data_IF_038482410706
#
_entry.id   IF_038482410706
#
_cell.length_a   1.000
_cell.length_b   1.000
_cell.length_c   1.000
_cell.angle_alpha   90.00
_cell.angle_beta   90.00
_cell.angle_gamma   90.00
#
_symmetry.space_group_name_H-M   'P 1'
#
loop_
_entity.id
_entity.type
_entity.pdbx_description
1 polymer ?
#
# COMPACT_ATOMS: atom_id res chain seq x y z
N UNK A 1 -31.88 -9.15 17.62
CA UNK A 1 -31.80 -10.52 17.21
C UNK A 1 -30.66 -11.66 17.14
N UNK A 2 -30.10 -12.78 17.39
CA UNK A 2 -28.63 -12.91 17.18
C UNK A 2 -28.80 -13.98 15.86
N UNK A 3 -27.55 -13.83 15.04
CA UNK A 3 -27.69 -14.84 14.30
C UNK A 3 -26.27 -15.53 14.67
N UNK A 4 -26.44 -16.55 15.07
CA UNK A 4 -25.66 -18.04 15.62
C UNK A 4 -25.80 -18.79 14.29
N UNK A 5 -24.92 -19.21 13.33
CA UNK A 5 -25.33 -20.67 13.00
C UNK A 5 -24.03 -21.52 12.28
N UNK A 6 -23.83 -22.95 12.78
CA UNK A 6 -22.81 -23.52 12.40
C UNK A 6 -22.60 -24.13 11.40
N UNK A 7 -21.32 -24.54 10.92
CA UNK A 7 -20.51 -25.58 9.99
C UNK A 7 -20.63 -25.47 8.51
N UNK A 8 -19.65 -26.22 8.16
CA UNK A 8 -19.50 -26.16 6.37
C UNK A 8 -19.24 -25.31 5.60
N UNK A 9 -20.06 -24.09 5.55
CA UNK A 9 -19.79 -22.79 3.94
C UNK A 9 -20.29 -21.59 5.56
N UNK A 10 -19.41 -20.46 5.67
CA UNK A 10 -20.02 -19.25 6.08
C UNK A 10 -19.77 -17.81 5.61
N UNK A 11 -21.05 -17.20 5.44
CA UNK A 11 -21.18 -15.32 4.84
C UNK A 11 -21.01 -14.60 6.38
N UNK A 12 -19.98 -13.77 6.16
CA UNK A 12 -20.13 -12.91 7.22
C UNK A 12 -20.66 -11.55 7.66
N UNK A 13 -21.66 -10.66 7.83
CA UNK A 13 -22.33 -9.29 7.75
C UNK A 13 -22.21 -8.86 9.35
N UNK A 14 -22.34 -7.50 9.65
CA UNK A 14 -22.15 -6.81 10.87
C UNK A 14 -23.40 -6.06 10.73
N UNK A 15 -23.51 -5.09 11.86
CA UNK A 15 -24.53 -4.31 11.89
C UNK A 15 -24.30 -3.75 13.61
N UNK A 16 -24.11 -2.88 13.70
CA UNK A 16 -24.51 -1.98 14.66
C UNK A 16 -24.28 -0.08 14.67
N UNK A 17 -25.42 0.49 14.44
CA UNK A 17 -25.49 2.11 14.43
C UNK A 17 -24.69 2.70 15.99
N UNK A 18 -23.76 3.03 15.83
CA UNK A 18 -23.50 4.27 17.06
C UNK A 18 -22.49 3.59 17.85
N UNK A 19 -21.35 2.73 16.95
CA UNK A 19 -19.92 2.40 18.54
C UNK A 19 -18.90 2.84 17.63
N UNK A 20 -18.21 4.05 17.56
CA UNK A 20 -16.67 4.44 17.08
C UNK A 20 -16.06 4.09 16.94
N UNK A 21 -15.56 3.10 17.87
CA UNK A 21 -14.58 2.07 18.00
C UNK A 21 -14.76 0.40 18.57
N UNK A 22 -14.60 -0.64 17.71
CA UNK A 22 -14.83 -2.35 18.62
C UNK A 22 -13.31 -2.30 18.31
N UNK A 23 -12.34 -2.05 19.70
CA UNK A 23 -11.12 -2.84 20.05
C UNK A 23 -11.69 -3.92 20.22
N UNK A 24 -10.99 -5.83 20.04
CA UNK A 24 -10.92 -6.56 19.96
C UNK A 24 -9.86 -6.85 20.71
N UNK A 25 -9.85 -6.43 21.95
CA UNK A 25 -8.61 -6.51 23.25
C UNK A 25 -9.53 -7.84 24.16
N UNK A 26 -8.82 -9.11 24.40
CA UNK A 26 -8.66 -10.28 25.23
C UNK A 26 -9.45 -11.31 24.60
N UNK A 27 -10.83 -11.05 23.78
CA UNK A 27 -11.73 -11.74 23.53
C UNK A 27 -11.77 -12.69 22.50
N UNK A 28 -10.94 -12.09 21.59
CA UNK A 28 -10.17 -13.14 20.19
C UNK A 28 -9.46 -14.44 20.65
N UNK A 29 -9.06 -14.59 21.87
CA UNK A 29 -8.37 -15.65 21.97
C UNK A 29 -9.53 -16.81 22.37
N UNK A 30 -10.48 -16.71 22.68
CA UNK A 30 -11.78 -17.26 22.94
C UNK A 30 -12.48 -17.82 21.54
N UNK A 31 -12.54 -16.97 20.30
CA UNK A 31 -13.09 -16.68 19.42
C UNK A 31 -12.60 -18.46 18.92
N UNK A 32 -13.35 -19.34 18.43
CA UNK A 32 -13.38 -20.66 17.93
C UNK A 32 -12.28 -20.54 16.53
N UNK A 33 -11.83 -21.75 16.20
CA UNK A 33 -10.76 -21.75 14.81
C UNK A 33 -11.82 -21.95 14.03
N UNK A 34 -11.91 -21.38 12.65
CA UNK A 34 -12.38 -21.23 11.61
C UNK A 34 -12.11 -22.07 10.53
N UNK A 35 -11.30 -23.10 10.45
CA UNK A 35 -10.69 -23.96 9.41
C UNK A 35 -11.89 -24.37 8.06
N UNK A 36 -12.93 -23.84 7.73
CA UNK A 36 -13.87 -23.69 7.09
C UNK A 36 -13.39 -22.51 5.91
N UNK A 37 -12.72 -21.49 6.69
CA UNK A 37 -12.55 -20.13 5.75
C UNK A 37 -11.20 -19.95 5.10
N UNK A 38 -11.06 -20.23 4.09
CA UNK A 38 -9.74 -20.02 2.95
C UNK A 38 -9.88 -18.63 2.23
N UNK A 39 -10.82 -17.55 2.45
CA UNK A 39 -10.53 -16.33 2.35
C UNK A 39 -10.95 -15.62 2.99
N UNK A 40 -10.51 -14.27 3.31
CA UNK A 40 -10.95 -13.38 4.19
C UNK A 40 -10.59 -11.92 3.61
N UNK A 41 -11.60 -10.87 3.39
CA UNK A 41 -11.61 -9.78 3.09
C UNK A 41 -11.74 -8.88 4.38
N UNK A 42 -10.91 -8.25 4.76
CA UNK A 42 -11.78 -7.28 5.47
C UNK A 42 -11.67 -5.09 4.79
N UNK A 43 -12.43 -4.86 4.52
CA UNK A 43 -12.42 -3.16 4.37
C UNK A 43 -13.08 -2.29 4.91
N UNK A 44 -12.28 -1.69 5.93
CA UNK A 44 -12.84 -0.35 6.63
C UNK A 44 -13.38 0.68 5.55
N UNK A 45 -14.27 1.29 6.08
CA UNK A 45 -15.24 2.30 5.86
C UNK A 45 -14.41 3.84 6.14
N UNK A 46 -14.54 4.67 5.04
CA UNK A 46 -13.91 6.00 5.41
C UNK A 46 -14.24 6.86 6.89
N UNK A 47 -15.51 6.52 6.82
CA UNK A 47 -16.08 7.67 7.53
C UNK A 47 -16.32 7.10 9.06
N UNK A 48 -15.73 6.06 9.72
CA UNK A 48 -15.97 5.04 10.69
C UNK A 48 -14.72 3.78 10.82
N UNK A 49 -13.31 3.75 11.52
CA UNK A 49 -13.00 2.83 11.12
C UNK A 49 -13.27 1.87 12.31
N UNK A 50 -14.52 0.56 11.69
CA UNK A 50 -15.22 -0.09 12.78
C UNK A 50 -14.52 -1.16 13.38
N UNK A 51 -12.93 -1.09 12.87
CA UNK A 51 -12.22 -2.43 13.43
C UNK A 51 -10.87 -1.97 12.98
N UNK A 52 -9.64 -2.35 13.88
CA UNK A 52 -8.19 -1.57 13.68
C UNK A 52 -7.63 -2.56 12.49
N UNK A 53 -6.61 -2.60 11.77
CA UNK A 53 -6.07 -3.39 10.62
C UNK A 53 -5.23 -4.43 11.55
N UNK A 54 -4.65 -4.50 12.88
CA UNK A 54 -4.52 -5.04 13.45
C UNK A 54 -5.14 -6.12 14.45
N UNK A 55 -6.51 -5.81 14.34
CA UNK A 55 -7.73 -6.70 14.81
C UNK A 55 -8.31 -7.93 13.88
N UNK A 56 -7.95 -7.32 12.43
CA UNK A 56 -8.47 -8.33 11.35
C UNK A 56 -7.57 -9.34 10.81
N UNK A 57 -6.26 -8.76 11.91
CA UNK A 57 -5.38 -10.04 11.38
C UNK A 57 -5.52 -10.93 12.75
N UNK A 58 -5.90 -10.41 13.64
CA UNK A 58 -6.02 -11.71 15.27
C UNK A 58 -7.10 -12.28 14.51
N UNK A 59 -7.98 -11.89 14.07
CA UNK A 59 -9.14 -12.86 13.62
C UNK A 59 -8.82 -13.56 12.20
N UNK A 60 -8.28 -13.17 11.35
CA UNK A 60 -7.40 -13.88 10.80
C UNK A 60 -6.49 -15.20 11.02
N UNK A 61 -5.86 -14.68 12.80
CA UNK A 61 -5.48 -15.85 13.03
C UNK A 61 -6.22 -17.29 13.23
N UNK A 62 -7.24 -17.12 13.78
CA UNK A 62 -8.48 -18.27 14.19
C UNK A 62 -8.39 -18.90 12.79
N UNK A 63 -8.72 -18.55 11.25
CA UNK A 63 -8.90 -19.51 10.12
C UNK A 63 -7.79 -20.17 9.35
N UNK A 64 -7.65 -21.61 10.35
CA UNK A 64 -5.83 -21.69 10.08
C UNK A 64 -5.50 -22.81 8.33
N UNK A 65 -6.77 -22.66 7.62
CA UNK A 65 -6.68 -22.86 6.09
C UNK A 65 -7.02 -21.82 5.39
N UNK A 66 -6.54 -20.27 5.77
CA UNK A 66 -6.50 -19.17 5.32
C UNK A 66 -5.93 -19.05 3.99
N UNK A 67 -6.27 -19.36 2.78
CA UNK A 67 -5.25 -19.08 1.75
C UNK A 67 -5.36 -17.46 1.00
N UNK A 68 -6.37 -17.09 0.73
CA UNK A 68 -6.37 -15.30 0.32
C UNK A 68 -6.47 -14.57 1.46
N UNK A 69 -5.85 -13.41 1.73
CA UNK A 69 -6.21 -12.70 2.99
C UNK A 69 -5.87 -11.53 2.83
N UNK A 70 -6.86 -10.45 2.52
CA UNK A 70 -6.75 -8.77 2.28
C UNK A 70 -7.41 -7.71 3.25
N UNK A 71 -6.53 -6.72 4.03
CA UNK A 71 -7.08 -6.12 4.77
C UNK A 71 -6.86 -4.94 3.95
N UNK A 72 -8.30 -3.96 4.03
CA UNK A 72 -8.03 -2.27 3.60
C UNK A 72 -8.44 -1.57 4.80
N UNK A 73 -7.87 -0.48 4.97
CA UNK A 73 -7.84 0.30 6.33
C UNK A 73 -7.43 1.93 5.44
N UNK A 74 -8.23 2.69 5.68
CA UNK A 74 -7.96 3.93 5.49
C UNK A 74 -8.02 5.28 6.87
N UNK A 75 -6.98 5.64 6.59
CA UNK A 75 -6.54 6.08 8.23
C UNK A 75 -6.94 7.89 8.26
N UNK A 76 -8.11 8.40 8.99
CA UNK A 76 -8.47 9.52 9.16
C UNK A 76 -7.26 10.96 9.26
N UNK A 77 -6.85 11.78 8.54
CA UNK A 77 -6.33 12.76 9.57
C UNK A 77 -6.80 13.32 10.39
N UNK A 78 -8.00 13.11 10.87
CA UNK A 78 -8.96 13.61 11.73
C UNK A 78 -8.19 13.42 13.25
N UNK A 79 -7.46 12.18 13.21
CA UNK A 79 -7.20 11.57 14.75
C UNK A 79 -5.52 11.52 14.34
N UNK A 80 -4.77 13.22 14.79
CA UNK A 80 -3.76 13.64 14.97
C UNK A 80 -2.88 12.17 14.96
N UNK A 81 -1.73 12.34 14.59
CA UNK A 81 -0.30 11.86 14.44
C UNK A 81 -0.15 10.57 15.41
N UNK A 82 -0.61 10.53 16.69
CA UNK A 82 -0.84 9.54 17.75
C UNK A 82 -1.16 8.51 16.81
N UNK A 83 -2.61 8.69 16.06
CA UNK A 83 -3.50 7.63 15.44
C UNK A 83 -2.16 6.67 15.02
N UNK A 84 -1.63 7.14 13.76
CA UNK A 84 -1.29 6.87 12.73
C UNK A 84 0.23 5.76 13.56
N UNK A 85 1.01 6.17 14.08
CA UNK A 85 1.64 5.48 14.92
C UNK A 85 1.34 4.46 15.57
N UNK A 86 0.46 4.29 16.29
CA UNK A 86 -0.38 3.36 16.71
C UNK A 86 -0.97 2.05 16.23
N UNK A 87 -2.04 2.35 14.94
CA UNK A 87 -2.46 1.99 14.15
C UNK A 87 -1.40 0.88 13.38
N UNK A 88 -0.43 1.80 12.92
CA UNK A 88 0.76 1.09 12.11
C UNK A 88 1.09 0.20 12.89
N UNK A 89 1.75 0.91 13.83
CA UNK A 89 2.06 -0.52 14.58
C UNK A 89 1.79 -1.63 15.15
N UNK A 90 0.21 -1.60 15.50
CA UNK A 90 -0.46 -2.72 15.77
C UNK A 90 -0.89 -3.01 14.12
N UNK A 91 -0.80 -3.08 12.95
CA UNK A 91 -0.97 -3.53 12.21
C UNK A 91 0.74 -4.18 11.57
N UNK A 92 1.78 -3.81 12.12
CA UNK A 92 3.00 -4.40 11.61
C UNK A 92 3.20 -5.74 12.58
N UNK A 93 3.23 -5.34 13.88
CA UNK A 93 2.56 -6.55 15.39
C UNK A 93 2.38 -7.44 14.82
N UNK A 94 0.91 -7.31 14.37
CA UNK A 94 -0.21 -8.26 13.84
C UNK A 94 0.37 -9.13 12.32
N UNK A 95 0.78 -8.40 11.76
CA UNK A 95 1.35 -9.45 10.23
C UNK A 95 1.38 -10.66 10.29
N UNK A 96 2.66 -10.58 11.91
CA UNK A 96 3.01 -12.09 12.03
C UNK A 96 1.74 -12.81 12.97
N UNK A 97 1.36 -12.66 13.08
CA UNK A 97 -0.65 -13.55 13.03
C UNK A 97 -1.38 -14.00 11.89
N UNK A 98 -1.07 -13.56 10.83
CA UNK A 98 -1.20 -14.57 9.52
C UNK A 98 -0.92 -15.85 9.67
N UNK A 99 -2.49 -17.02 9.39
CA UNK A 99 -1.81 -18.20 9.28
C UNK A 99 -1.04 -18.60 8.37
N UNK A 100 -0.16 -19.51 8.61
CA UNK A 100 0.66 -19.88 7.06
C UNK A 100 0.24 -20.63 6.42
N UNK A 101 -0.61 -21.00 6.16
CA UNK A 101 -1.63 -21.33 5.00
C UNK A 101 -1.64 -19.90 4.03
N UNK A 102 -1.47 -19.08 4.14
CA UNK A 102 -1.71 -17.73 3.75
C UNK A 102 -1.13 -17.53 2.29
N UNK A 103 -1.39 -17.68 1.04
CA UNK A 103 -0.47 -17.73 -0.41
C UNK A 103 -0.55 -16.35 -1.06
N UNK A 104 -2.04 -15.53 -0.87
CA UNK A 104 -2.26 -14.71 -1.49
C UNK A 104 -2.27 -13.31 -0.29
N UNK A 105 -1.80 -12.25 -0.16
CA UNK A 105 -2.25 -11.27 0.21
C UNK A 105 -2.18 -9.81 -0.17
N UNK A 106 -3.07 -9.17 0.04
CA UNK A 106 -3.56 -7.81 -0.37
C UNK A 106 -3.56 -6.97 1.19
N UNK A 107 -2.72 -5.71 1.94
CA UNK A 107 -2.45 -4.94 2.66
C UNK A 107 -3.28 -3.28 1.82
N UNK A 108 -3.68 -2.94 2.03
CA UNK A 108 -4.04 -1.91 1.75
C UNK A 108 -4.35 -0.88 3.01
N UNK A 109 -3.36 -0.18 3.49
CA UNK A 109 -3.06 0.73 4.76
C UNK A 109 -2.63 1.98 4.31
N UNK A 110 -3.68 2.83 3.72
CA UNK A 110 -3.54 4.46 3.29
C UNK A 110 -3.74 5.33 4.05
N UNK A 111 -3.21 6.84 4.21
CA UNK A 111 -3.52 8.25 4.72
C UNK A 111 -4.84 8.11 3.95
N UNK A 112 -5.81 8.91 4.84
CA UNK A 112 -6.57 9.96 4.01
C UNK A 112 -6.08 11.25 2.62
N UNK A 113 -6.70 11.40 2.20
CA UNK A 113 -5.74 12.35 1.12
C UNK A 113 -5.46 13.52 1.55
N UNK A 114 -4.21 14.23 1.87
CA UNK A 114 -3.59 15.16 2.04
C UNK A 114 -4.12 16.10 0.80
N UNK A 115 -5.00 17.24 0.85
CA UNK A 115 -6.03 18.33 -0.09
C UNK A 115 -4.32 19.19 -0.33
N UNK A 116 -3.99 19.86 0.93
CA UNK A 116 -3.12 20.98 0.81
C UNK A 116 -2.24 20.10 0.68
N UNK A 117 -1.57 20.25 -0.50
CA UNK A 117 -0.40 19.89 -0.76
C UNK A 117 1.37 20.96 -0.73
N UNK A 118 0.56 22.05 0.19
CA UNK A 118 1.96 22.93 0.72
C UNK A 118 2.50 22.58 2.32
N UNK A 119 1.21 21.96 2.84
CA UNK A 119 1.83 21.34 3.95
C UNK A 119 2.61 19.88 3.48
N UNK A 120 3.70 20.40 4.98
CA UNK A 120 4.75 18.76 4.86
C UNK A 120 4.37 18.01 6.28
N UNK A 121 3.63 17.20 5.89
CA UNK A 121 3.41 15.88 6.84
C UNK A 121 4.85 15.17 7.45
N UNK A 122 4.58 15.12 8.89
CA UNK A 122 5.29 14.90 9.64
C UNK A 122 5.95 13.26 9.42
N UNK A 123 7.15 13.21 10.17
CA UNK A 123 7.23 11.72 9.64
C UNK A 123 6.90 10.95 10.77
N UNK A 124 5.88 9.81 10.44
CA UNK A 124 5.37 8.82 11.73
C UNK A 124 6.56 7.58 11.62
N UNK A 125 8.16 7.90 11.33
CA UNK A 125 8.83 7.02 11.91
C UNK A 125 9.64 7.27 13.70
N UNK A 126 9.45 6.64 14.54
CA UNK A 126 9.82 6.75 15.56
C UNK A 126 10.99 7.56 15.76
N UNK A 127 11.51 8.52 16.73
CA UNK A 127 12.50 9.10 16.51
C UNK A 127 13.69 8.44 17.22
N UNK A 128 13.49 7.43 18.12
CA UNK A 128 14.11 6.38 18.76
C UNK A 128 14.61 5.05 17.62
N UNK A 129 13.95 4.95 16.70
CA UNK A 129 14.33 3.52 15.89
C UNK A 129 15.31 3.67 14.54
N UNK A 130 15.15 5.06 14.63
CA UNK A 130 15.44 5.05 13.03
C UNK A 130 15.07 3.89 11.44
N UNK A 131 13.86 3.27 12.46
CA UNK A 131 13.65 1.75 11.27
C UNK A 131 12.38 2.33 11.08
N UNK A 132 11.50 1.88 10.43
CA UNK A 132 9.92 2.13 9.51
C UNK A 132 9.63 0.53 10.02
N UNK A 133 8.80 0.23 10.86
CA UNK A 133 7.91 -1.27 11.46
C UNK A 133 7.41 -2.00 10.45
N UNK A 134 6.62 -0.89 9.31
CA UNK A 134 5.46 -2.01 8.69
C UNK A 134 6.75 -2.38 7.46
N UNK A 135 7.45 -1.71 6.85
CA UNK A 135 8.95 -2.14 5.94
C UNK A 135 9.21 -3.29 6.60
N UNK A 136 9.93 -3.02 7.49
CA UNK A 136 10.04 -4.59 8.61
C UNK A 136 9.38 -5.71 8.57
N UNK A 137 8.22 -5.38 9.24
CA UNK A 137 7.04 -6.43 8.85
C UNK A 137 6.38 -7.09 7.50
N UNK A 138 6.54 -6.22 6.67
CA UNK A 138 6.47 -6.33 5.29
C UNK A 138 7.47 -7.17 4.70
N UNK A 139 8.04 -6.98 4.77
CA UNK A 139 9.65 -7.46 4.71
C UNK A 139 9.58 -8.93 4.99
N UNK A 140 10.01 -9.08 6.87
CA UNK A 140 9.69 -9.98 7.24
C UNK A 140 8.40 -10.94 6.40
N UNK A 141 7.91 -11.00 6.56
CA UNK A 141 6.09 -11.21 5.89
C UNK A 141 6.32 -12.02 4.40
N UNK A 142 6.75 -11.31 3.44
CA UNK A 142 7.09 -11.70 2.05
C UNK A 142 8.46 -12.56 2.05
N UNK A 143 9.40 -12.80 2.90
CA UNK A 143 10.67 -13.79 3.26
C UNK A 143 10.22 -14.91 3.86
N UNK A 144 8.75 -15.01 4.35
CA UNK A 144 7.70 -16.33 5.15
C UNK A 144 8.02 -17.16 3.67
N UNK A 145 7.94 -18.68 3.95
CA UNK A 145 7.67 -19.79 3.19
C UNK A 145 6.10 -19.87 2.70
N UNK A 146 5.60 -19.98 2.51
CA UNK A 146 4.31 -19.88 1.64
C UNK A 146 3.23 -18.87 0.68
N UNK A 147 3.83 -17.86 0.87
CA UNK A 147 3.55 -16.68 0.36
C UNK A 147 4.13 -16.47 -1.11
N UNK A 148 2.89 -16.50 -2.33
CA UNK A 148 3.06 -16.33 -3.44
C UNK A 148 3.09 -15.34 -3.76
N UNK A 149 1.91 -14.37 -3.28
CA UNK A 149 1.51 -13.13 -3.76
C UNK A 149 1.14 -12.07 -2.68
N UNK A 150 1.22 -10.96 -3.10
CA UNK A 150 1.70 -9.73 -1.96
C UNK A 150 0.84 -8.64 -3.61
N UNK A 151 0.08 -7.91 -2.90
CA UNK A 151 -0.61 -6.96 -3.23
C UNK A 151 -0.45 -5.49 -1.91
N UNK A 152 0.66 -4.53 -2.18
CA UNK A 152 0.51 -3.34 -0.82
C UNK A 152 0.36 -2.26 -1.26
N UNK A 153 -0.58 -1.52 -0.72
CA UNK A 153 -0.55 -0.13 -1.11
C UNK A 153 -0.51 0.24 0.42
N UNK A 154 0.61 1.38 0.36
CA UNK A 154 0.78 1.84 2.24
C UNK A 154 1.80 2.64 1.69
N UNK A 155 2.08 3.70 2.71
CA UNK A 155 3.09 4.42 2.72
C UNK A 155 4.10 3.94 3.71
N UNK A 156 4.96 3.21 2.46
CA UNK A 156 6.50 2.13 2.92
C UNK A 156 7.75 2.80 2.68
N UNK A 157 9.14 2.78 2.86
CA UNK A 157 10.47 2.76 2.44
C UNK A 157 10.80 1.63 1.39
N UNK A 158 11.34 1.85 0.78
CA UNK A 158 12.32 1.02 -0.17
C UNK A 158 12.90 0.01 0.51
N UNK A 159 13.01 -0.05 2.11
CA UNK A 159 13.86 -0.95 3.24
C UNK A 159 12.73 -2.00 2.97
N UNK A 160 11.43 -2.29 2.72
CA UNK A 160 10.90 -3.44 2.09
C UNK A 160 11.76 -4.45 0.72
N UNK A 161 12.40 -4.14 0.05
CA UNK A 161 13.34 -4.57 -0.76
C UNK A 161 14.67 -4.77 -0.15
N UNK A 162 14.82 -4.86 1.28
CA UNK A 162 16.18 -4.91 1.51
C UNK A 162 16.50 -6.77 1.88
N UNK A 163 17.64 -7.11 1.30
CA UNK A 163 17.27 -8.61 2.09
C UNK A 163 17.78 -9.10 3.30
N UNK A 164 17.22 -10.20 4.20
CA UNK A 164 18.11 -10.11 5.39
C UNK A 164 19.40 -10.66 4.78
N UNK A 165 20.11 -10.70 6.00
CA UNK A 165 21.64 -10.94 6.35
C UNK A 165 21.63 -12.66 6.36
N UNK A 166 20.67 -13.47 6.08
CA UNK A 166 20.63 -15.06 6.59
C UNK A 166 19.63 -15.68 5.59
N UNK A 167 18.93 -14.95 4.97
CA UNK A 167 18.19 -16.13 4.04
C UNK A 167 17.62 -14.55 3.03
N UNK A 168 17.30 -15.74 2.13
CA UNK A 168 16.71 -15.06 0.56
C UNK A 168 15.42 -14.21 0.51
N UNK A 169 15.43 -13.18 -0.53
CA UNK A 169 14.56 -12.42 -0.19
C UNK A 169 13.05 -13.38 -0.58
N UNK A 170 11.97 -13.14 -0.48
CA UNK A 170 10.94 -14.01 -1.04
C UNK A 170 11.31 -15.43 -1.42
N UNK A 171 11.53 -16.47 -0.88
CA UNK A 171 11.76 -17.65 -1.40
C UNK A 171 10.82 -18.45 -2.45
N UNK A 172 9.67 -17.92 -1.91
CA UNK A 172 8.26 -18.36 -2.71
C UNK A 172 7.67 -17.47 -3.04
N UNK A 173 7.75 -15.89 -3.14
CA UNK A 173 7.38 -14.91 -3.89
C UNK A 173 7.56 -15.36 -5.58
N UNK A 174 6.15 -15.04 -6.10
CA UNK A 174 6.27 -15.18 -7.37
C UNK A 174 5.57 -13.60 -8.09
N UNK A 175 4.71 -13.22 -7.62
CA UNK A 175 4.46 -11.69 -7.35
C UNK A 175 4.26 -10.69 -6.33
N UNK A 176 4.81 -9.60 -6.86
CA UNK A 176 5.03 -8.18 -5.90
C UNK A 176 4.58 -6.92 -5.96
N UNK A 177 3.64 -7.04 -6.23
CA UNK A 177 2.63 -5.49 -6.49
C UNK A 177 2.85 -3.99 -5.46
N UNK A 178 3.51 -3.15 -5.65
CA UNK A 178 3.55 -2.31 -4.74
C UNK A 178 2.99 -1.04 -5.22
N UNK A 179 1.99 -0.34 -4.48
CA UNK A 179 1.60 1.34 -4.73
C UNK A 179 2.00 2.37 -3.53
N UNK A 180 3.00 3.02 -4.29
CA UNK A 180 3.30 4.13 -3.52
C UNK A 180 2.36 5.03 -2.99
N UNK A 181 2.21 5.71 -1.83
CA UNK A 181 1.03 6.73 -1.56
C UNK A 181 1.77 8.38 -1.79
N UNK A 182 1.49 9.17 -2.02
CA UNK A 182 2.13 10.58 -2.15
C UNK A 182 2.75 11.28 -1.15
N UNK A 183 3.16 10.51 0.24
CA UNK A 183 4.02 10.45 1.13
C UNK A 183 4.71 9.41 1.66
N UNK A 184 6.04 9.65 1.93
CA UNK A 184 6.72 8.47 2.27
C UNK A 184 6.89 8.85 3.58
N UNK A 185 6.76 7.93 4.62
CA UNK A 185 6.89 7.72 6.20
C UNK A 185 8.36 8.61 6.99
N UNK A 186 8.84 8.99 6.08
CA UNK A 186 9.44 10.47 6.59
C UNK A 186 8.98 11.46 6.58
N UNK A 187 7.71 11.23 5.94
CA UNK A 187 6.79 12.61 5.60
C UNK A 187 7.29 13.59 4.37
N UNK A 188 8.52 13.22 3.81
CA UNK A 188 8.59 13.48 2.39
C UNK A 188 7.45 12.92 1.48
N UNK A 189 7.18 14.56 0.33
CA UNK A 189 6.57 14.21 -0.48
C UNK A 189 7.20 13.30 -1.62
N UNK A 190 6.66 12.13 -2.23
CA UNK A 190 7.35 11.84 -3.60
C UNK A 190 7.05 12.33 -4.84
N UNK A 191 6.34 13.21 -4.81
CA UNK A 191 6.07 14.42 -5.97
C UNK A 191 6.33 15.42 -5.34
N UNK A 192 6.68 16.16 -7.01
CA UNK A 192 6.91 17.93 -6.60
C UNK A 192 6.04 18.48 -7.40
N UNK A 193 5.87 19.96 -7.47
CA UNK A 193 4.90 21.10 -8.02
C UNK A 193 5.16 22.37 -8.27
N UNK A 194 5.02 23.09 -9.28
CA UNK A 194 5.68 24.47 -9.03
C UNK A 194 4.56 25.62 -9.16
N UNK A 195 3.20 25.42 -8.68
CA UNK A 195 2.21 26.24 -8.77
C UNK A 195 1.30 25.93 -7.53
N UNK A 196 1.75 26.32 -5.91
CA UNK A 196 0.43 26.34 -5.43
C UNK A 196 0.07 27.37 -5.39
N UNK A 197 -1.52 26.60 -4.66
CA UNK A 197 -2.47 27.96 -4.93
C UNK A 197 -1.50 29.34 -3.92
N UNK A 198 -2.34 31.09 -4.71
CA UNK A 198 -1.59 32.32 -4.11
C UNK A 198 -2.63 32.36 -2.67
N UNK A 199 -1.88 33.41 -2.18
CA UNK A 199 -2.51 33.89 -0.76
C UNK A 199 -4.08 34.00 -0.95
N UNK A 200 -4.58 35.02 -1.63
CA UNK A 200 -5.29 35.09 -2.15
C UNK A 200 -6.32 34.02 -2.72
N UNK A 201 -6.63 32.89 -3.42
CA UNK A 201 -6.95 32.14 -3.51
C UNK A 201 -7.01 31.26 -2.71
N UNK A 202 -6.16 30.47 -1.64
CA UNK A 202 -6.12 29.88 -0.25
C UNK A 202 -7.41 30.90 0.42
N UNK A 203 -7.08 32.20 0.65
CA UNK A 203 -8.36 32.81 1.72
C UNK A 203 -9.83 32.86 1.27
N UNK A 204 -9.78 33.34 -0.53
CA UNK A 204 -10.99 32.44 -0.93
C UNK A 204 -11.27 31.33 -0.58
N UNK A 205 -10.75 30.26 -0.94
CA UNK A 205 -11.16 28.81 -1.10
C UNK A 205 -11.57 28.18 0.83
N UNK A 206 -10.85 28.81 1.52
CA UNK A 206 -10.92 28.93 3.22
C UNK A 206 -12.31 29.41 3.43
N UNK A 207 -12.59 30.60 2.70
CA UNK A 207 -13.74 31.23 3.16
C UNK A 207 -15.07 30.68 2.61
N UNK A 208 -14.86 29.76 1.61
CA UNK A 208 -16.10 29.19 1.17
C UNK A 208 -16.41 27.77 1.77
N UNK A 209 -15.40 27.12 2.44
CA UNK A 209 -15.37 26.24 3.31
C UNK A 209 -15.78 26.62 4.49
N UNK A 210 -15.55 27.75 4.74
CA UNK A 210 -16.43 28.62 5.89
C UNK A 210 -17.69 28.50 6.14
N UNK A 211 -18.15 29.23 4.96
CA UNK A 211 -19.53 29.26 4.49
C UNK A 211 -20.56 28.14 4.30
N UNK A 212 -19.59 27.02 3.86
CA UNK A 212 -20.21 25.68 3.54
C UNK A 212 -20.11 24.74 4.99
N UNK A 213 -19.44 24.90 5.40
CA UNK A 213 -19.89 24.30 7.02
C UNK A 213 -20.50 25.13 8.08
N UNK A 214 -21.95 24.15 7.74
CA UNK A 214 -22.97 24.73 8.87
C UNK A 214 -22.57 24.42 10.60
N UNK A 215 -22.13 23.14 10.28
CA UNK A 215 -21.47 22.57 12.20
C UNK A 215 -19.99 22.53 12.31
N UNK A 216 -19.62 23.29 13.51
CA UNK A 216 -18.59 23.19 13.53
C UNK A 216 -17.42 22.62 13.90
N UNK A 217 -17.06 21.21 12.71
CA UNK A 217 -16.19 20.36 12.65
C UNK A 217 -14.91 20.54 13.17
N UNK A 218 -13.72 20.31 13.58
CA UNK A 218 -12.78 20.45 13.49
C UNK A 218 -11.97 19.69 12.46
N UNK A 219 -11.50 20.80 11.19
CA UNK A 219 -10.54 20.71 10.33
C UNK A 219 -9.29 20.52 10.18
N UNK A 220 -8.49 19.14 10.58
CA UNK A 220 -6.97 19.12 10.74
C UNK A 220 -6.28 19.95 9.38
N UNK A 221 -4.86 20.41 10.01
CA UNK A 221 -4.15 20.99 9.44
C UNK A 221 -3.83 20.28 7.81
N UNK A 222 -4.07 21.05 6.82
CA UNK A 222 -3.84 19.87 5.51
C UNK A 222 -5.12 19.71 4.58
N UNK A 223 -6.17 19.86 5.66
CA UNK A 223 -7.24 19.27 5.00
C UNK A 223 -8.45 20.41 4.58
N UNK A 224 -8.12 21.33 5.02
CA UNK A 224 -9.06 22.71 4.94
C UNK A 224 -9.62 23.12 3.75
N UNK A 225 -8.26 23.47 2.84
CA UNK A 225 -8.37 23.33 0.74
C UNK A 225 -7.80 22.63 0.46
N UNK A 226 -8.70 22.47 -0.85
CA UNK A 226 -8.21 21.46 -1.73
C UNK A 226 -6.77 22.45 -2.68
N UNK A 227 -5.93 22.54 -2.49
CA UNK A 227 -4.72 22.83 -2.75
C UNK A 227 -3.65 21.69 -3.26
N UNK A 228 -4.10 21.00 -4.72
CA UNK A 228 -3.53 20.23 -5.40
C UNK A 228 -2.68 20.34 -5.98
N UNK A 229 -0.94 20.61 -6.32
CA UNK A 229 0.04 20.95 -7.54
C UNK A 229 0.87 19.98 -7.73
N UNK A 230 1.19 18.75 -7.07
CA UNK A 230 2.58 17.97 -7.15
C UNK A 230 1.98 17.17 -8.19
N UNK A 231 2.70 17.14 -9.18
CA UNK A 231 2.04 16.54 -10.80
C UNK A 231 3.62 15.77 -11.00
N UNK A 232 4.40 16.24 -10.72
CA UNK A 232 5.93 15.08 -10.92
C UNK A 232 6.10 14.52 -10.34
N UNK A 233 6.96 13.47 -10.33
CA UNK A 233 7.87 12.20 -9.59
C UNK A 233 9.29 12.92 -9.14
N UNK A 234 9.44 13.17 -7.89
CA UNK A 234 10.32 14.22 -7.05
C UNK A 234 11.59 13.42 -7.50
N UNK A 235 13.00 13.73 -8.19
CA UNK A 235 14.07 13.56 -8.53
C UNK A 235 14.94 12.35 -7.08
N UNK A 236 15.24 11.46 -7.58
CA UNK A 236 15.97 10.40 -6.97
C UNK A 236 14.81 9.60 -6.08
N UNK A 237 13.46 9.30 -5.94
CA UNK A 237 13.03 9.02 -4.72
C UNK A 237 12.66 7.32 -5.83
N UNK A 238 12.32 7.40 -6.95
CA UNK A 238 12.20 6.23 -8.02
C UNK A 238 13.18 5.63 -8.11
N UNK A 239 14.53 5.71 -8.29
CA UNK A 239 16.08 5.47 -8.03
C UNK A 239 15.93 4.32 -6.93
N UNK A 240 16.11 4.90 -5.72
CA UNK A 240 16.01 4.26 -4.65
C UNK A 240 15.65 3.01 -4.42
N UNK A 241 14.02 3.02 -5.18
CA UNK A 241 12.99 1.97 -5.32
C UNK A 241 13.42 0.90 -6.43
N UNK A 242 13.73 1.42 -7.69
CA UNK A 242 14.58 0.87 -8.47
C UNK A 242 15.77 0.10 -8.25
N UNK A 243 16.37 0.94 -7.49
CA UNK A 243 17.88 -0.16 -7.20
C UNK A 243 17.79 -1.45 -6.18
N UNK A 244 17.12 -0.88 -5.05
CA UNK A 244 16.45 -1.71 -3.68
C UNK A 244 15.91 -2.78 -4.56
N UNK A 245 14.92 -2.58 -5.66
CA UNK A 245 14.15 -3.81 -6.03
C UNK A 245 14.90 -4.67 -6.83
N UNK A 246 15.80 -4.49 -7.57
CA UNK A 246 16.72 -4.86 -8.40
C UNK A 246 18.15 -6.04 -7.64
N UNK A 247 18.27 -5.58 -6.59
CA UNK A 247 18.95 -6.17 -5.05
C UNK A 247 17.82 -7.32 -4.79
N UNK A 248 16.98 -7.02 -4.30
CA UNK A 248 15.80 -8.21 -4.14
C UNK A 248 15.84 -8.88 -5.10
N UNK A 249 15.10 -9.22 -6.24
CA UNK A 249 15.39 -10.03 -6.70
C UNK A 249 16.22 -10.84 -7.74
N UNK A 250 17.62 -10.38 -7.79
CA UNK A 250 18.94 -11.33 -7.72
C UNK A 250 18.39 -12.59 -6.28
N UNK A 251 17.83 -11.91 -5.17
CA UNK A 251 17.64 -13.17 -4.49
C UNK A 251 16.32 -13.87 -3.98
N UNK A 252 15.08 -13.27 -4.69
CA UNK A 252 14.10 -13.97 -5.09
C UNK A 252 13.55 -14.79 -6.58
N UNK A 253 14.10 -16.06 -6.46
CA UNK A 253 14.16 -17.45 -7.12
C UNK A 253 12.80 -17.51 -7.94
N UNK A 254 11.96 -17.55 -7.23
CA UNK A 254 10.22 -17.55 -7.97
C UNK A 254 9.36 -16.51 -8.56
N UNK A 255 10.66 -15.66 -8.52
CA UNK A 255 9.73 -14.01 -8.83
C UNK A 255 9.62 -14.07 -10.34
N UNK A 256 7.56 -13.64 -10.75
CA UNK A 256 7.89 -13.66 -12.12
C UNK A 256 7.29 -12.44 -12.13
N UNK A 257 6.37 -11.35 -11.91
CA UNK A 257 6.20 -9.97 -11.78
C UNK A 257 6.81 -9.50 -10.51
N UNK A 258 7.27 -8.25 -10.56
CA UNK A 258 7.34 -7.31 -9.38
C UNK A 258 7.04 -5.71 -10.41
N UNK A 259 6.11 -5.34 -9.78
CA UNK A 259 5.81 -3.58 -10.15
C UNK A 259 5.64 -2.81 -8.83
N UNK A 260 6.07 -1.66 -8.96
CA UNK A 260 6.21 -0.57 -8.11
C UNK A 260 5.85 0.67 -8.98
N UNK A 261 4.30 1.42 -8.35
CA UNK A 261 3.95 2.60 -9.25
C UNK A 261 3.35 3.44 -8.02
N UNK A 262 3.44 4.54 -8.30
CA UNK A 262 2.73 5.78 -7.81
C UNK A 262 1.47 5.91 -8.10
N UNK A 263 0.42 5.84 -7.66
CA UNK A 263 -0.42 6.41 -7.58
C UNK A 263 -1.32 7.56 -7.38
N UNK A 264 -1.11 8.36 -8.37
CA UNK A 264 -2.19 9.47 -8.73
C UNK A 264 -3.51 9.42 -8.48
N UNK A 265 -4.11 10.26 -7.88
CA UNK A 265 -5.57 10.33 -7.76
C UNK A 265 -5.91 11.68 -8.06
N UNK A 266 -5.97 11.89 -8.87
CA UNK A 266 -6.64 13.63 -8.94
C UNK A 266 -7.94 13.43 -8.84
N UNK A 267 -8.92 13.67 -7.96
CA UNK A 267 -10.54 14.39 -8.51
C UNK A 267 -10.59 14.67 -9.92
N UNK A 268 -11.37 14.18 -10.50
CA UNK A 268 -11.88 14.09 -12.28
C UNK A 268 -11.39 14.33 -13.18
N UNK A 269 -11.83 12.97 -14.30
CA UNK A 269 -12.22 13.30 -15.47
C UNK A 269 -11.22 14.10 -16.15
N UNK A 270 -9.79 13.22 -16.62
CA UNK A 270 -9.42 13.20 -17.82
C UNK A 270 -7.98 12.41 -17.86
N UNK A 271 -7.65 11.60 -19.22
CA UNK A 271 -7.06 10.60 -19.50
C UNK A 271 -5.66 10.87 -18.89
N UNK A 272 -5.05 11.26 -18.42
CA UNK A 272 -3.68 11.84 -18.11
C UNK A 272 -2.58 11.24 -16.78
N UNK A 273 -3.31 10.50 -16.88
CA UNK A 273 -2.67 9.81 -14.82
C UNK A 273 -1.08 9.29 -14.91
N UNK A 274 -0.65 10.40 -14.57
CA UNK A 274 1.13 10.73 -14.52
C UNK A 274 1.21 9.26 -13.60
N UNK A 275 1.07 8.15 -14.52
CA UNK A 275 2.07 6.65 -13.66
C UNK A 275 3.30 6.51 -13.92
N UNK A 276 3.83 7.35 -12.78
CA UNK A 276 4.85 7.00 -12.67
C UNK A 276 5.49 5.76 -12.52
N UNK A 277 6.53 4.98 -12.41
CA UNK A 277 6.70 3.46 -11.86
C UNK A 277 7.30 2.77 -12.82
N UNK A 278 7.50 1.46 -12.34
CA UNK A 278 8.44 0.10 -12.90
C UNK A 278 7.33 -0.88 -13.04
N UNK A 279 7.71 -1.96 -13.81
CA UNK A 279 7.41 -3.14 -13.73
C UNK A 279 8.38 -4.33 -14.04
N UNK A 280 8.93 -5.43 -13.47
CA UNK A 280 9.24 -6.23 -13.80
C UNK A 280 8.96 -7.71 -13.97
N UNK A 281 9.26 -8.48 -15.43
CA UNK A 281 8.52 -9.40 -15.64
C UNK A 281 9.62 -10.58 -16.27
N UNK A 282 9.26 -11.40 -15.81
CA UNK A 282 10.25 -12.75 -16.51
C UNK A 282 9.93 -12.76 -17.85
N UNK A 283 9.00 -12.42 -18.40
CA UNK A 283 8.13 -12.75 -19.88
C UNK A 283 8.47 -11.24 -20.74
N UNK A 284 8.77 -10.40 -20.27
CA UNK A 284 8.91 -9.01 -20.58
C UNK A 284 10.07 -7.70 -20.11
N UNK A 285 10.49 -8.54 -19.31
CA UNK A 285 11.84 -8.17 -18.56
C UNK A 285 11.69 -6.63 -17.54
N UNK A 286 12.49 -5.77 -18.14
CA UNK A 286 12.45 -4.37 -16.89
C UNK A 286 11.43 -2.97 -18.15
N UNK A 287 10.17 -2.92 -17.55
CA UNK A 287 9.95 -1.77 -17.77
C UNK A 287 9.76 -0.14 -17.22
N UNK A 288 9.94 0.87 -17.30
CA UNK A 288 9.98 2.03 -16.66
C UNK A 288 9.24 3.10 -17.36
N UNK A 289 8.37 3.46 -16.37
CA UNK A 289 6.88 4.74 -17.01
C UNK A 289 7.24 5.73 -16.30
N UNK A 290 7.03 7.24 -17.06
CA UNK A 290 7.25 8.28 -16.32
C UNK A 290 6.94 9.34 -17.03
N UNK A 291 6.51 9.96 -16.81
CA UNK A 291 6.30 11.76 -17.52
C UNK A 291 7.96 12.12 -16.89
N UNK A 292 8.88 12.37 -18.66
CA UNK A 292 9.60 13.24 -18.28
C UNK A 292 10.09 14.74 -17.78
N UNK A 293 11.15 14.31 -16.57
CA UNK A 293 12.30 14.60 -16.97
C UNK A 293 13.24 14.27 -15.90
N UNK A 294 13.00 13.10 -15.22
CA UNK A 294 14.04 12.59 -14.09
C UNK A 294 15.04 11.70 -14.88
N UNK A 295 16.09 11.41 -14.98
CA UNK A 295 17.10 10.66 -15.82
C UNK A 295 16.63 9.20 -15.53
N UNK A 296 16.44 8.79 -16.93
CA UNK A 296 16.84 7.40 -17.39
C UNK A 296 17.56 6.72 -16.02
N UNK A 297 16.91 5.64 -15.41
CA UNK A 297 17.97 5.10 -14.58
C UNK A 297 19.16 5.13 -14.13
N UNK A 298 19.66 5.88 -13.10
CA UNK A 298 20.59 5.66 -12.86
C UNK A 298 22.00 4.82 -12.98
N UNK A 299 23.21 5.26 -13.40
CA UNK A 299 24.12 3.95 -13.92
C UNK A 299 23.96 2.78 -13.01
N UNK A 300 24.13 2.91 -11.30
CA UNK A 300 23.88 2.01 -10.60
C UNK A 300 22.68 1.11 -10.82
N UNK A 301 21.53 1.93 -10.25
CA UNK A 301 20.25 1.00 -11.05
C UNK A 301 20.14 0.46 -12.46
N UNK A 302 20.81 0.60 -13.34
CA UNK A 302 20.99 -0.48 -14.77
C UNK A 302 21.78 -1.01 -14.33
N UNK A 303 22.93 -1.03 -13.53
CA UNK A 303 23.84 -2.03 -13.73
C UNK A 303 23.62 -3.12 -12.43
N UNK A 304 22.88 -2.98 -11.73
CA UNK A 304 21.73 -3.61 -10.88
C UNK A 304 20.31 -4.80 -11.18
N UNK A 305 19.97 -4.00 -12.44
CA UNK A 305 19.10 -4.88 -12.93
C UNK A 305 19.56 -5.55 -14.17
N UNK A 306 20.57 -5.00 -14.81
CA UNK A 306 21.09 -6.10 -15.49
C UNK A 306 21.83 -7.18 -14.58
N UNK A 307 22.23 -7.34 -13.54
CA UNK A 307 22.50 -8.30 -12.94
C UNK A 307 21.42 -9.53 -12.39
N UNK A 308 20.26 -8.56 -12.17
CA UNK A 308 19.16 -8.98 -11.89
C UNK A 308 18.18 -10.39 -12.86
N UNK A 309 18.08 -9.08 -14.08
CA UNK A 309 17.55 -9.65 -14.99
C UNK A 309 18.67 -11.08 -15.47
N UNK A 310 20.46 -11.48 -15.50
CA UNK A 310 21.02 -12.29 -15.37
C UNK A 310 20.38 -13.70 -14.25
N UNK A 311 20.40 -13.02 -13.22
CA UNK A 311 19.90 -14.78 -12.27
C UNK A 311 18.76 -14.85 -12.81
N UNK A 312 17.82 -14.41 -14.00
CA UNK A 312 16.66 -15.21 -14.11
C UNK A 312 16.72 -15.42 -15.83
N UNK A 313 17.98 -15.78 -16.44
CA UNK A 313 18.04 -15.96 -17.63
C UNK A 313 17.34 -14.99 -18.38
N UNK A 314 16.97 -14.11 -18.43
CA UNK A 314 16.72 -13.03 -19.12
C UNK A 314 17.39 -11.88 -19.76
N UNK A 315 17.44 -12.22 -21.40
CA UNK A 315 18.09 -10.89 -21.95
C UNK A 315 17.62 -9.89 -21.32
N UNK A 316 18.51 -8.61 -21.25
CA UNK A 316 18.03 -7.56 -20.79
C UNK A 316 17.51 -6.87 -22.41
N UNK A 317 16.08 -6.60 -22.19
CA UNK A 317 15.60 -5.34 -23.55
C UNK A 317 15.27 -4.49 -22.85
N UNK A 318 15.52 -3.27 -23.55
CA UNK A 318 14.89 -2.39 -22.33
C UNK A 318 13.52 -1.82 -23.33
N UNK A 319 12.41 -1.82 -22.81
CA UNK A 319 11.36 -0.89 -23.04
C UNK A 319 11.38 0.15 -22.08
N UNK A 320 12.31 1.27 -22.41
CA UNK A 320 11.72 2.38 -21.94
C UNK A 320 10.89 3.20 -22.76
N UNK A 321 9.70 3.60 -22.45
CA UNK A 321 8.36 4.52 -23.06
C UNK A 321 8.23 5.10 -21.79
N UNK A 322 7.99 6.80 -22.78
CA UNK A 322 7.31 7.62 -22.13
C UNK A 322 5.73 7.67 -23.05
N UNK A 323 5.58 6.77 -23.85
CA UNK A 323 4.47 7.10 -24.14
C UNK A 323 2.62 6.09 -23.65
N UNK A 324 2.16 6.49 -23.05
CA UNK A 324 0.65 5.77 -22.79
C UNK A 324 0.11 5.07 -23.35
N UNK A 325 0.42 4.98 -24.63
CA UNK A 325 -0.19 4.09 -26.19
C UNK A 325 0.70 2.93 -26.03
N UNK A 326 2.28 2.82 -25.21
CA UNK A 326 2.68 1.53 -24.97
C UNK A 326 2.55 0.99 -23.76
N UNK A 327 2.38 1.94 -22.81
CA UNK A 327 1.75 1.23 -21.38
C UNK A 327 0.09 0.80 -21.78
N UNK A 328 -0.83 1.17 -22.15
CA UNK A 328 -2.01 0.98 -22.63
C UNK A 328 -2.01 -0.64 -23.45
N UNK A 329 -0.67 -0.89 -24.08
CA UNK A 329 -0.69 -2.56 -24.58
C UNK A 329 -0.22 -3.20 -23.40
N UNK A 330 0.55 -2.91 -22.44
CA UNK A 330 0.96 -3.43 -21.29
C UNK A 330 0.22 -3.14 -20.02
N UNK A 331 -0.82 -2.65 -20.27
CA UNK A 331 -1.96 -2.11 -18.81
C UNK A 331 -1.82 -3.07 -18.33
N UNK A 332 -1.91 -4.16 -18.76
CA UNK A 332 -2.09 -5.64 -18.03
C UNK A 332 -0.90 -6.34 -16.87
N UNK A 333 -0.24 -5.70 -17.57
CA UNK A 333 1.49 -5.88 -16.76
C UNK A 333 1.46 -5.03 -15.15
N UNK A 334 0.68 -3.53 -15.16
CA UNK A 334 0.39 -2.33 -14.67
C UNK A 334 -0.65 -2.66 -13.53
N UNK A 335 -1.84 -3.52 -14.30
CA UNK A 335 -2.85 -3.87 -13.07
C UNK A 335 -2.47 -4.74 -11.96
N UNK A 336 -3.35 -4.45 -11.03
CA UNK A 336 -3.15 -5.65 -9.92
C UNK A 336 -4.20 -6.78 -10.30
N UNK A 337 -3.41 -7.87 -10.47
CA UNK A 337 -4.34 -8.63 -11.10
C UNK A 337 -4.84 -9.71 -9.82
N UNK A 338 -5.53 -8.74 -9.26
CA UNK A 338 -6.32 -9.47 -7.97
C UNK A 338 -7.50 -9.04 -8.42
N UNK A 339 -8.09 -9.95 -8.92
CA UNK A 339 -9.89 -10.56 -9.06
C UNK A 339 -10.00 -11.20 -7.77
N UNK A 340 -11.41 -10.74 -7.00
CA UNK A 340 -11.57 -11.16 -6.18
C UNK A 340 -13.11 -11.70 -6.79
N UNK A 341 -13.55 -13.01 -6.47
CA UNK A 341 -14.67 -14.21 -6.50
C UNK A 341 -15.81 -13.91 -6.14
N UNK A 342 -16.77 -13.77 -6.39
CA UNK A 342 -18.28 -13.25 -5.42
C UNK A 342 -18.35 -14.50 -4.38
N UNK A 343 -17.74 -15.27 -4.57
CA UNK A 343 -17.46 -16.28 -3.08
C UNK A 343 -16.75 -15.74 -1.88
N UNK A 344 -16.02 -14.60 -1.84
CA UNK A 344 -15.62 -14.30 -0.89
C UNK A 344 -16.20 -13.54 0.17
N UNK A 345 -15.29 -13.54 1.80
CA UNK A 345 -16.27 -13.45 2.71
C UNK A 345 -15.75 -11.82 3.07
N UNK A 346 -16.92 -10.66 2.89
CA UNK A 346 -16.67 -9.54 3.31
C UNK A 346 -17.03 -8.70 4.62
N UNK A 347 -15.90 -8.26 5.07
CA UNK A 347 -16.23 -7.78 6.29
C UNK A 347 -16.23 -6.44 5.87
N UNK A 348 -17.64 -5.55 6.15
CA UNK A 348 -17.94 -3.98 6.18
C UNK A 348 -17.91 -3.47 7.34
#
# INVERSE_FOLDING_TARGET
MIFEMSCSEFRVTFTQKGMQYMELYDTWKDFPELPMISVLRACGSTDTPTFTPGDICRLASKMPRLEKFGVRAIESLRDYVYGEAVMRNSLARSLDLIPMSVQTLLVDYQRERILDQTYNPPSIIPVESNREVLSEAVRRLAQRHGIREITLLASVDSAIFQPSTETSCGPTLESFTFALCDVLPSGEWVATGENPLSAEEEEYQRQEVREGMADGHYCPPGCEIENSFKSRMKEGIMDRFLLAAAQAVCHMPKIRKLSVRHVFDPTDFEEDISRAGFSFSTATGLMVLGKTDVPILSHEALVAWKTAMKTHDIVFDRCLTNELEVAGRYANEFAPEFQWDEQDVYLF
#
